data_IF_827280117373
#
_entry.id   IF_827280117373
#
_cell.length_a   1.000
_cell.length_b   1.000
_cell.length_c   1.000
_cell.angle_alpha   90.00
_cell.angle_beta   90.00
_cell.angle_gamma   90.00
#
_symmetry.space_group_name_H-M   'P 1'
#
loop_
_entity.id
_entity.type
_entity.pdbx_description
1 polymer ?
#
# COMPACT_ATOMS: atom_id res chain seq x y z
N UNK A 1 -1.24 15.76 -28.80
CA UNK A 1 -2.22 15.33 -27.66
C UNK A 1 -2.83 16.66 -27.31
N UNK A 2 -4.00 16.70 -27.60
CA UNK A 2 -4.89 17.56 -27.05
C UNK A 2 -6.61 16.84 -25.95
N UNK A 3 -6.22 17.19 -24.88
CA UNK A 3 -6.79 17.27 -23.28
C UNK A 3 -8.13 18.06 -22.88
N UNK A 4 -9.08 17.81 -22.33
CA UNK A 4 -10.19 18.80 -21.55
C UNK A 4 -10.40 17.92 -20.65
N UNK A 5 -10.75 18.69 -19.46
CA UNK A 5 -11.09 17.72 -18.40
C UNK A 5 -11.47 18.95 -16.94
N UNK A 6 -12.04 18.42 -16.08
CA UNK A 6 -12.05 19.32 -14.84
C UNK A 6 -11.04 18.93 -14.05
N UNK A 7 -10.23 19.92 -13.57
CA UNK A 7 -9.08 19.73 -12.97
C UNK A 7 -9.30 19.74 -11.20
N UNK A 8 -9.02 18.84 -10.77
CA UNK A 8 -8.69 18.67 -9.35
C UNK A 8 -6.85 18.63 -8.78
N UNK A 9 -6.82 19.53 -7.95
CA UNK A 9 -5.44 20.35 -7.61
C UNK A 9 -5.51 19.45 -5.69
N UNK A 10 -4.37 19.48 -6.01
CA UNK A 10 -3.71 19.22 -4.34
C UNK A 10 -2.16 19.23 -4.11
N UNK A 11 -1.52 19.60 -3.08
CA UNK A 11 -0.02 19.24 -3.35
C UNK A 11 0.55 18.01 -2.34
N UNK A 12 -0.52 17.23 -1.92
CA UNK A 12 -0.56 15.94 -1.49
C UNK A 12 -1.07 14.94 -2.29
N UNK A 13 -0.30 14.23 -3.11
CA UNK A 13 -1.25 13.22 -4.23
C UNK A 13 -2.28 12.67 -3.11
N UNK A 14 -1.58 12.31 -1.85
CA UNK A 14 -2.62 11.01 -1.08
C UNK A 14 -4.26 11.95 -0.38
N UNK A 15 -4.44 13.28 -0.93
CA UNK A 15 -5.31 14.14 0.06
C UNK A 15 -5.52 14.54 -1.76
N UNK A 16 -5.34 14.60 -2.89
CA UNK A 16 -5.93 14.67 -4.16
C UNK A 16 -6.58 13.24 -4.29
N UNK A 17 -6.59 12.25 -4.48
CA UNK A 17 -6.81 10.90 -4.86
C UNK A 17 -7.89 10.34 -4.60
N UNK A 18 -8.07 11.11 -2.49
CA UNK A 18 -9.49 10.99 -1.98
C UNK A 18 -11.08 11.64 -3.02
N UNK A 19 -10.95 12.13 -3.75
CA UNK A 19 -11.45 13.35 -4.00
C UNK A 19 -11.64 13.41 -6.04
N UNK A 20 -10.12 12.86 -6.52
CA UNK A 20 -10.52 12.91 -7.85
C UNK A 20 -11.32 11.74 -8.48
N UNK A 21 -11.96 12.64 -9.57
CA UNK A 21 -13.27 11.47 -10.35
C UNK A 21 -12.37 10.72 -11.49
N UNK A 22 -13.04 9.81 -12.04
CA UNK A 22 -12.72 9.02 -13.83
C UNK A 22 -12.75 10.13 -14.63
N UNK A 23 -11.76 10.21 -15.21
CA UNK A 23 -11.18 11.22 -16.51
C UNK A 23 -11.42 12.72 -15.74
N UNK A 24 -11.19 12.79 -14.88
CA UNK A 24 -10.89 14.51 -14.39
C UNK A 24 -9.01 14.64 -14.36
N UNK A 25 -8.54 16.22 -14.73
CA UNK A 25 -7.09 16.46 -14.75
C UNK A 25 -6.61 16.06 -13.64
N UNK A 26 -5.60 15.37 -13.04
CA UNK A 26 -5.07 15.56 -11.62
C UNK A 26 -3.66 16.67 -11.64
N UNK A 27 -3.52 17.25 -10.96
CA UNK A 27 -2.56 18.37 -10.68
C UNK A 27 -2.39 17.90 -9.71
N UNK A 28 -0.76 18.09 -9.11
CA UNK A 28 -0.13 17.31 -7.86
C UNK A 28 1.42 17.99 -8.27
N UNK A 29 1.68 18.05 -7.13
CA UNK A 29 3.06 18.86 -6.67
C UNK A 29 3.63 17.54 -5.60
N UNK A 30 4.55 16.57 -6.50
CA UNK A 30 4.71 15.63 -6.08
C UNK A 30 6.32 15.30 -6.71
N UNK A 31 7.23 15.31 -6.32
CA UNK A 31 8.78 15.38 -6.11
C UNK A 31 8.80 13.26 -6.66
N UNK A 32 9.38 13.11 -7.17
CA UNK A 32 9.94 11.47 -7.03
C UNK A 32 9.05 10.37 -7.24
N UNK A 33 7.89 10.69 -7.64
CA UNK A 33 6.56 10.10 -7.28
C UNK A 33 6.89 8.63 -7.27
N UNK A 34 6.48 8.04 -6.18
CA UNK A 34 6.49 6.52 -5.88
C UNK A 34 5.52 5.51 -5.97
N UNK A 35 5.58 4.38 -6.25
CA UNK A 35 4.63 3.59 -6.80
C UNK A 35 3.42 3.28 -6.14
N UNK A 36 3.33 4.08 -4.79
CA UNK A 36 2.13 3.93 -4.05
C UNK A 36 1.13 5.10 -4.34
N UNK A 37 1.58 6.32 -5.19
CA UNK A 37 1.07 7.66 -5.24
C UNK A 37 0.60 7.09 -6.47
N UNK A 38 1.71 6.36 -7.54
CA UNK A 38 1.17 6.11 -8.82
C UNK A 38 0.04 5.26 -8.96
N UNK A 39 0.14 3.86 -8.24
CA UNK A 39 -1.21 2.79 -7.52
C UNK A 39 -1.96 3.48 -7.51
N UNK A 40 -2.33 4.48 -6.63
CA UNK A 40 -3.53 5.08 -5.92
C UNK A 40 -4.01 6.21 -6.99
N UNK A 41 -3.13 6.82 -7.85
CA UNK A 41 -3.80 7.57 -9.04
C UNK A 41 -4.18 7.06 -9.89
N UNK A 42 -3.59 5.68 -10.88
CA UNK A 42 -4.08 4.79 -11.67
C UNK A 42 -5.02 4.42 -11.16
N UNK A 43 -5.73 4.01 -10.07
CA UNK A 43 -6.91 3.57 -9.33
C UNK A 43 -8.10 4.06 -9.55
N UNK A 44 -7.62 5.83 -9.44
CA UNK A 44 -8.66 6.83 -9.72
C UNK A 44 -9.18 7.26 -11.05
N UNK A 45 -8.34 6.69 -12.09
CA UNK A 45 -8.41 6.72 -13.64
C UNK A 45 -8.31 8.16 -14.10
N UNK A 46 -7.43 9.04 -13.95
CA UNK A 46 -7.91 10.30 -14.72
C UNK A 46 -7.49 10.78 -16.10
N UNK A 47 -7.59 11.40 -16.90
CA UNK A 47 -7.50 11.97 -17.79
C UNK A 47 -5.69 12.32 -18.53
N UNK A 48 -5.67 12.60 -17.43
CA UNK A 48 -4.09 13.34 -17.40
C UNK A 48 -3.55 13.48 -16.05
N UNK A 49 -2.21 13.49 -16.24
CA UNK A 49 -1.50 13.93 -14.55
C UNK A 49 -0.60 15.08 -15.51
N UNK A 50 -1.02 15.92 -14.20
CA UNK A 50 -0.09 17.70 -14.65
C UNK A 50 0.76 17.73 -13.37
N UNK A 51 2.32 17.83 -13.19
CA UNK A 51 2.58 17.70 -12.11
C UNK A 51 3.77 18.86 -12.19
N UNK A 52 3.66 20.06 -11.00
CA UNK A 52 4.05 20.87 -10.83
C UNK A 52 5.66 20.62 -10.30
N UNK A 53 6.08 19.63 -9.94
CA UNK A 53 7.60 19.53 -9.53
C UNK A 53 8.10 18.15 -10.55
N UNK A 54 8.98 18.50 -10.58
CA UNK A 54 9.82 16.81 -11.28
C UNK A 54 9.52 15.58 -10.56
N UNK A 55 8.50 14.65 -11.67
CA UNK A 55 8.41 13.25 -11.01
C UNK A 55 9.50 12.23 -11.12
N UNK A 56 10.46 13.19 -11.42
CA UNK A 56 12.26 12.05 -11.49
C UNK A 56 13.24 13.54 -11.14
N UNK A 57 13.40 13.40 -10.07
CA UNK A 57 14.65 14.54 -9.89
C UNK A 57 16.08 14.19 -10.04
N UNK A 58 16.04 12.23 -10.42
CA UNK A 58 17.38 12.16 -10.99
C UNK A 58 18.65 11.66 -9.20
N UNK A 59 17.84 11.45 -8.18
CA UNK A 59 17.89 11.28 -6.94
C UNK A 59 18.82 9.64 -6.85
N UNK A 60 17.59 9.17 -7.11
CA UNK A 60 17.46 7.81 -6.68
C UNK A 60 16.23 6.85 -7.86
N UNK A 61 16.15 5.70 -8.14
CA UNK A 61 15.52 5.46 -8.97
C UNK A 61 13.99 4.65 -8.50
N UNK A 62 12.95 5.78 -9.03
CA UNK A 62 11.53 5.59 -9.05
C UNK A 62 10.60 5.29 -10.33
N UNK A 63 9.97 4.21 -10.23
CA UNK A 63 9.14 3.54 -11.30
C UNK A 63 7.80 4.05 -10.94
N UNK A 64 6.96 5.25 -10.41
CA UNK A 64 6.05 5.34 -10.22
C UNK A 64 5.36 6.17 -11.55
N UNK A 65 5.86 7.13 -11.95
CA UNK A 65 5.55 7.31 -13.46
C UNK A 65 5.54 6.77 -14.03
N UNK A 66 7.03 5.52 -14.59
CA UNK A 66 6.57 4.58 -15.54
C UNK A 66 5.19 4.09 -15.37
N UNK A 67 5.03 3.54 -14.20
CA UNK A 67 3.96 2.49 -14.03
C UNK A 67 2.41 3.26 -14.63
N UNK A 68 2.62 4.63 -13.89
CA UNK A 68 1.30 6.03 -14.74
C UNK A 68 1.28 5.69 -16.33
N UNK A 69 2.83 6.10 -16.90
CA UNK A 69 2.47 6.00 -18.62
C UNK A 69 2.31 5.02 -18.90
N UNK A 70 2.85 3.62 -18.31
CA UNK A 70 2.22 2.45 -18.97
C UNK A 70 1.00 1.83 -18.79
N UNK A 71 -0.37 2.56 -17.68
CA UNK A 71 -1.30 2.30 -17.39
C UNK A 71 -1.59 3.31 -18.78
N UNK A 72 -1.41 3.68 -19.40
CA UNK A 72 -2.02 4.90 -20.51
C UNK A 72 -2.37 6.26 -20.17
N UNK A 73 -2.20 6.58 -18.58
CA UNK A 73 -2.23 8.14 -18.66
C UNK A 73 -1.14 8.70 -18.76
N UNK A 74 -1.47 10.00 -19.54
CA UNK A 74 -0.23 11.00 -19.92
C UNK A 74 0.31 11.64 -18.86
N UNK A 75 1.52 12.01 -18.28
CA UNK A 75 2.14 12.88 -17.87
C UNK A 75 2.27 13.98 -18.21
N UNK A 76 2.38 15.40 -17.77
CA UNK A 76 2.62 16.39 -18.40
C UNK A 76 3.80 16.95 -17.02
N UNK A 77 4.93 17.16 -16.88
CA UNK A 77 5.85 17.09 -16.05
C UNK A 77 6.45 18.58 -15.76
N UNK A 78 6.79 19.11 -14.47
CA UNK A 78 7.91 19.94 -14.44
C UNK A 78 6.92 21.08 -14.60
N UNK A 79 5.33 21.77 -14.40
CA UNK A 79 4.98 23.09 -14.85
C UNK A 79 5.08 24.19 -14.42
N UNK A 80 6.09 23.88 -12.93
CA UNK A 80 6.09 24.75 -12.07
C UNK A 80 4.74 25.51 -10.58
N UNK A 81 4.99 25.60 -10.16
CA UNK A 81 3.72 25.98 -8.85
C UNK A 81 3.52 26.97 -9.56
N UNK A 82 3.00 27.90 -10.26
CA UNK A 82 1.79 28.66 -11.23
C UNK A 82 1.09 28.27 -11.29
N UNK A 83 0.59 26.94 -11.80
CA UNK A 83 -0.66 25.93 -11.85
C UNK A 83 -1.30 25.92 -10.62
N UNK A 84 -1.43 26.12 -9.27
CA UNK A 84 -2.03 26.36 -8.14
C UNK A 84 -2.78 27.34 -7.98
N UNK A 85 -1.54 28.62 -8.48
CA UNK A 85 -2.13 29.98 -8.44
C UNK A 85 -3.01 30.20 -9.08
N UNK A 86 -3.28 29.85 -10.63
CA UNK A 86 -4.17 30.01 -11.33
C UNK A 86 -5.26 29.26 -11.80
N UNK A 87 -4.66 28.60 -11.54
CA UNK A 87 -6.22 26.78 -11.55
C UNK A 87 -6.82 26.94 -10.38
N UNK A 88 -8.04 27.20 -10.31
CA UNK A 88 -9.58 26.41 -9.25
C UNK A 88 -9.97 25.26 -9.56
N UNK A 89 -9.88 24.70 -8.48
CA UNK A 89 -10.43 23.33 -8.25
C UNK A 89 -12.15 22.89 -8.87
N UNK A 90 -12.02 22.18 -9.94
CA UNK A 90 -13.32 21.53 -10.26
C UNK A 90 -13.11 22.57 -12.14
N UNK A 91 -12.27 23.62 -11.61
CA UNK A 91 -11.98 24.36 -13.41
C UNK A 91 -11.56 23.40 -14.52
N UNK A 92 -12.37 23.92 -15.57
CA UNK A 92 -11.97 23.37 -16.95
C UNK A 92 -10.79 23.39 -17.83
N UNK A 93 -9.75 22.65 -17.90
CA UNK A 93 -8.80 23.04 -17.63
C UNK A 93 -8.19 22.06 -19.47
N UNK A 94 -7.78 22.54 -20.27
CA UNK A 94 -7.24 21.88 -21.95
C UNK A 94 -5.83 22.19 -21.79
N UNK A 95 -5.65 20.95 -22.00
CA UNK A 95 -3.90 20.25 -21.97
C UNK A 95 -3.62 20.49 -23.65
N UNK A 96 -2.41 20.96 -24.72
CA UNK A 96 -2.26 21.22 -25.51
C UNK A 96 -0.49 20.47 -26.02
N UNK A 97 -0.16 20.07 -26.19
CA UNK A 97 1.20 18.98 -26.28
C UNK A 97 2.05 19.71 -25.27
N UNK A 98 1.73 19.84 -23.87
CA UNK A 98 2.54 20.36 -22.77
C UNK A 98 1.69 21.86 -22.16
N UNK A 99 1.39 22.12 -23.23
CA UNK A 99 0.96 23.87 -22.63
C UNK A 99 -0.88 23.19 -21.66
N UNK A 100 -0.63 23.95 -20.70
CA UNK A 100 -2.08 24.45 -19.93
C UNK A 100 -2.63 25.44 -19.83
N UNK A 101 -4.18 25.57 -20.38
CA UNK A 101 -5.09 26.46 -20.66
C UNK A 101 -5.95 26.17 -19.67
N UNK A 102 -7.01 27.22 -18.91
CA UNK A 102 -7.35 27.09 -17.77
C UNK A 102 -8.33 28.62 -18.71
N UNK A 103 -9.94 28.47 -18.76
CA UNK A 103 -10.93 29.83 -19.31
C UNK A 103 -10.13 30.14 -20.80
N UNK A 104 -9.31 29.71 -21.65
CA UNK A 104 -9.05 29.86 -22.58
C UNK A 104 -7.47 30.72 -22.68
N UNK A 105 -7.14 30.76 -21.30
CA UNK A 105 -6.16 31.55 -21.10
C UNK A 105 -4.93 30.53 -20.46
N UNK A 106 -3.65 31.04 -21.04
CA UNK A 106 -2.01 29.81 -21.17
C UNK A 106 -1.92 30.54 -19.90
N UNK A 107 -1.66 29.47 -19.19
CA UNK A 107 -1.15 29.31 -17.70
C UNK A 107 -0.25 28.75 -17.38
N UNK A 108 0.43 27.74 -17.96
CA UNK A 108 2.10 27.38 -17.85
C UNK A 108 2.32 26.06 -19.06
N UNK A 109 3.63 25.88 -19.32
CA UNK A 109 3.84 24.77 -20.03
C UNK A 109 4.82 23.91 -19.03
N UNK A 110 4.51 22.71 -19.10
CA UNK A 110 5.71 21.56 -18.85
C UNK A 110 6.06 20.21 -19.90
N UNK A 111 6.73 19.49 -19.67
CA UNK A 111 6.98 18.32 -20.15
C UNK A 111 6.39 17.34 -20.58
N UNK A 112 5.95 17.15 -21.90
CA UNK A 112 5.05 15.00 -22.08
C UNK A 112 5.69 14.04 -21.62
N UNK A 113 6.12 13.81 -21.09
CA UNK A 113 7.11 12.87 -20.77
C UNK A 113 6.75 11.87 -21.30
N UNK A 114 7.37 11.26 -22.52
CA UNK A 114 7.71 9.28 -22.93
C UNK A 114 8.31 8.52 -22.01
N UNK A 115 7.82 7.43 -22.62
CA UNK A 115 8.69 5.83 -21.70
C UNK A 115 10.23 6.58 -21.85
N UNK A 116 10.80 6.90 -23.40
CA UNK A 116 12.01 6.98 -23.60
C UNK A 116 12.76 8.05 -22.48
N UNK A 117 11.85 8.83 -21.92
CA UNK A 117 12.09 10.06 -21.43
C UNK A 117 12.79 9.53 -19.87
N UNK A 118 11.34 8.71 -19.22
CA UNK A 118 11.60 8.16 -18.28
C UNK A 118 12.99 6.91 -18.01
N UNK A 119 12.80 6.40 -19.01
CA UNK A 119 14.17 5.17 -18.79
C UNK A 119 15.85 5.71 -18.87
N UNK A 120 15.71 7.20 -19.39
CA UNK A 120 16.78 8.05 -19.35
C UNK A 120 17.33 8.45 -18.18
N UNK A 121 16.19 8.95 -17.14
CA UNK A 121 16.01 9.66 -16.01
C UNK A 121 16.15 8.51 -14.91
N UNK A 122 15.47 7.19 -15.24
CA UNK A 122 16.26 5.94 -13.96
C UNK A 122 17.56 5.81 -14.66
N UNK A 123 17.98 5.71 -15.51
CA UNK A 123 19.61 5.36 -15.58
C UNK A 123 20.27 6.38 -15.28
N UNK A 124 20.48 7.82 -15.26
CA UNK A 124 20.78 8.39 -14.11
C UNK A 124 21.20 8.73 -12.79
N UNK A 125 19.00 8.40 -12.55
CA UNK A 125 19.15 8.05 -10.93
C UNK A 125 19.85 6.99 -10.21
N UNK A 126 19.86 6.04 -11.02
CA UNK A 126 21.26 4.86 -10.72
C UNK A 126 22.53 5.28 -10.77
N UNK A 127 23.05 6.29 -11.55
CA UNK A 127 24.49 6.43 -11.20
C UNK A 127 24.50 7.39 -10.21
N UNK A 128 23.83 8.13 -9.55
CA UNK A 128 23.68 8.34 -8.44
C UNK A 128 23.75 8.42 -6.98
N UNK A 129 22.69 7.05 -7.29
CA UNK A 129 22.33 6.35 -6.39
C UNK A 129 23.15 5.77 -5.17
N UNK A 130 24.89 5.76 -5.99
CA UNK A 130 25.52 5.50 -4.78
C UNK A 130 25.88 6.40 -3.67
N UNK A 131 26.37 7.58 -4.30
CA UNK A 131 26.18 8.70 -3.68
C UNK A 131 25.12 9.01 -2.81
N UNK A 132 24.31 9.00 -2.84
CA UNK A 132 22.76 9.36 -2.27
C UNK A 132 22.85 7.95 -1.19
N UNK A 133 23.12 6.60 -1.31
CA UNK A 133 23.51 5.74 -0.32
C UNK A 133 24.21 5.79 0.79
N UNK A 134 25.99 6.09 0.16
CA UNK A 134 26.31 6.63 1.18
C UNK A 134 26.21 8.07 2.37
N UNK A 135 25.47 9.10 2.12
CA UNK A 135 24.89 9.92 2.31
C UNK A 135 24.03 9.66 3.43
N UNK A 136 23.10 8.40 3.34
CA UNK A 136 22.22 7.86 4.37
C UNK A 136 22.31 6.82 5.20
N UNK A 137 23.38 5.79 4.77
CA UNK A 137 24.37 5.70 5.56
C UNK A 137 25.32 6.14 6.88
N UNK A 138 25.36 7.13 6.27
CA UNK A 138 25.96 8.17 7.31
C UNK A 138 24.94 8.68 8.11
N UNK A 139 24.03 9.31 7.76
CA UNK A 139 23.12 10.10 8.43
C UNK A 139 22.61 9.40 9.03
N UNK A 140 22.16 7.65 8.84
CA UNK A 140 21.69 6.94 9.88
C UNK A 140 22.66 6.31 10.76
N UNK A 141 23.46 6.39 10.70
CA UNK A 141 25.12 5.62 11.91
C UNK A 141 25.04 6.96 12.38
N UNK A 142 25.28 8.11 12.29
CA UNK A 142 24.63 9.57 13.27
C UNK A 142 24.07 9.58 14.35
N UNK A 143 22.57 9.57 13.10
CA UNK A 143 21.48 9.78 13.97
C UNK A 143 21.30 8.23 14.92
N UNK A 144 21.27 6.92 14.25
CA UNK A 144 21.54 6.10 15.27
C UNK A 144 22.48 6.21 17.23
N UNK A 145 23.45 6.42 16.60
CA UNK A 145 24.75 7.20 18.07
C UNK A 145 23.82 8.28 18.87
N UNK A 146 22.94 9.04 18.17
CA UNK A 146 22.40 9.90 19.40
C UNK A 146 21.12 9.24 19.84
N UNK A 147 20.22 8.09 18.95
CA UNK A 147 19.18 7.75 19.05
C UNK A 147 19.30 6.36 20.16
N UNK A 148 20.06 5.77 20.49
CA UNK A 148 20.18 4.47 20.93
C UNK A 148 20.11 4.60 22.55
N UNK A 149 19.88 5.76 23.16
CA UNK A 149 19.31 5.80 24.67
C UNK A 149 18.27 5.16 24.61
N UNK A 150 17.35 6.48 23.46
CA UNK A 150 15.74 6.31 23.76
C UNK A 150 15.18 5.04 23.54
N UNK A 151 15.88 4.09 22.73
CA UNK A 151 14.94 3.01 21.97
C UNK A 151 16.03 1.33 22.97
N UNK A 152 16.85 1.67 23.47
CA UNK A 152 16.97 0.55 23.94
C UNK A 152 16.80 0.82 25.58
N UNK A 153 16.44 1.62 26.07
CA UNK A 153 15.98 1.56 27.51
C UNK A 153 14.22 1.30 27.65
N UNK A 154 13.83 0.89 28.55
CA UNK A 154 12.53 0.91 28.68
C UNK A 154 11.57 1.88 28.59
N UNK A 155 10.72 1.60 27.41
CA UNK A 155 9.85 2.55 26.87
C UNK A 155 8.45 2.52 27.67
N UNK A 156 8.24 3.73 28.74
CA UNK A 156 7.20 3.73 29.30
C UNK A 156 5.82 4.04 28.11
N UNK A 157 5.43 2.77 28.63
CA UNK A 157 4.26 2.40 27.24
C UNK A 157 2.41 2.57 28.19
N UNK A 158 2.02 3.17 27.38
CA UNK A 158 0.31 3.12 27.55
C UNK A 158 0.23 1.72 28.24
N UNK A 159 -1.08 1.30 28.89
CA UNK A 159 -1.67 0.21 29.69
C UNK A 159 -2.72 0.24 28.50
N UNK A 160 -2.51 -1.51 28.36
CA UNK A 160 -3.05 -1.40 26.71
C UNK A 160 -4.52 -2.75 27.41
N UNK A 161 -5.95 -2.45 26.78
CA UNK A 161 -6.67 -2.55 26.96
C UNK A 161 -7.10 -4.14 25.62
N UNK A 162 -6.26 -4.36 24.54
CA UNK A 162 -5.71 -5.86 23.83
C UNK A 162 -4.50 -6.29 24.49
N UNK A 163 -5.24 -7.38 24.48
CA UNK A 163 -3.94 -8.45 25.16
C UNK A 163 -2.94 -9.22 24.37
N UNK A 164 -1.93 -8.64 24.25
CA UNK A 164 -0.67 -9.11 23.37
C UNK A 164 -0.37 -10.40 23.71
N UNK A 165 0.12 -10.45 24.98
CA UNK A 165 1.14 -11.23 26.02
C UNK A 165 0.52 -12.93 25.39
N UNK A 166 2.11 -13.55 24.66
CA UNK A 166 1.85 -14.57 24.67
C UNK A 166 1.34 -15.16 22.88
N UNK A 167 0.57 -13.67 22.17
CA UNK A 167 0.22 -14.55 21.04
C UNK A 167 0.72 -13.73 19.67
N UNK A 168 0.79 -14.24 18.69
CA UNK A 168 1.03 -13.19 17.53
C UNK A 168 0.82 -12.07 17.44
N UNK A 169 1.28 -11.31 16.26
CA UNK A 169 0.95 -10.18 16.11
C UNK A 169 1.33 -9.42 14.41
N UNK A 170 -0.13 -9.28 13.51
CA UNK A 170 0.13 -8.87 12.76
C UNK A 170 0.29 -7.43 12.75
N UNK A 171 1.08 -6.39 12.35
CA UNK A 171 1.68 -5.36 11.67
C UNK A 171 1.11 -5.03 10.17
N UNK A 172 -0.10 -4.17 9.88
CA UNK A 172 -0.10 -4.37 8.19
C UNK A 172 0.26 -2.70 8.15
N UNK A 173 0.85 -2.38 7.44
CA UNK A 173 1.49 -0.87 6.56
C UNK A 173 1.15 -0.92 5.41
N UNK A 174 0.66 0.15 4.68
CA UNK A 174 0.48 0.64 3.22
C UNK A 174 1.34 0.66 2.65
N UNK A 175 2.45 0.05 2.16
CA UNK A 175 3.71 -0.01 1.52
C UNK A 175 3.42 -0.75 0.14
N UNK A 176 4.81 -1.03 -0.76
CA UNK A 176 4.84 -1.69 -1.48
C UNK A 176 4.11 -3.06 -1.70
N UNK A 177 3.12 -3.35 -2.72
CA UNK A 177 2.39 -4.84 -2.36
C UNK A 177 1.70 -5.28 -1.48
N UNK A 178 1.30 -4.40 -0.65
CA UNK A 178 0.62 -4.96 0.77
C UNK A 178 -0.82 -4.90 0.40
N UNK A 179 -1.29 -5.23 -0.99
CA UNK A 179 -2.73 -5.56 -0.67
C UNK A 179 -2.24 -7.37 -1.35
N UNK A 180 -1.33 -7.61 -2.02
CA UNK A 180 -1.11 -8.72 -2.26
C UNK A 180 -0.54 -10.23 -1.53
N UNK A 181 0.52 -9.29 -0.76
CA UNK A 181 1.42 -9.98 0.55
C UNK A 181 -0.14 -9.91 1.47
N UNK A 182 -1.03 -9.13 1.90
CA UNK A 182 -2.38 -8.94 2.86
C UNK A 182 -3.17 -10.60 2.53
N UNK A 183 -3.04 -10.52 0.84
CA UNK A 183 -4.39 -11.27 0.44
C UNK A 183 -3.40 -12.95 0.45
N UNK A 184 -1.88 -12.75 0.60
CA UNK A 184 -1.29 -14.18 0.54
C UNK A 184 -1.42 -14.72 1.60
N UNK A 185 -1.40 -13.92 2.97
CA UNK A 185 -1.28 -14.25 4.67
C UNK A 185 -2.90 -14.89 4.69
N UNK A 186 -3.79 -14.81 4.10
CA UNK A 186 -5.04 -14.62 4.78
C UNK A 186 -5.19 -16.11 5.07
N UNK A 187 -4.95 -16.78 4.78
CA UNK A 187 -5.04 -18.40 5.77
C UNK A 187 -4.28 -18.03 7.15
N UNK A 188 -3.45 -17.47 7.23
CA UNK A 188 -2.31 -17.46 8.55
C UNK A 188 -3.39 -16.50 9.43
N UNK A 189 -4.04 -15.70 8.76
CA UNK A 189 -4.97 -14.60 9.84
C UNK A 189 -5.72 -15.12 10.77
N UNK A 190 -6.81 -16.26 8.94
CA UNK A 190 -7.80 -17.01 9.61
C UNK A 190 -7.60 -17.95 10.99
N UNK A 191 -6.16 -18.75 10.50
CA UNK A 191 -5.84 -19.65 11.49
C UNK A 191 -5.23 -19.40 12.65
N UNK A 192 -4.30 -18.49 12.64
CA UNK A 192 -3.74 -17.89 14.21
C UNK A 192 -4.50 -16.67 14.42
N UNK A 193 -5.29 -16.56 14.14
CA UNK A 193 -6.11 -14.83 14.87
C UNK A 193 -5.03 -13.87 15.50
N UNK A 194 -3.67 -13.59 15.13
CA UNK A 194 -2.93 -12.70 15.70
C UNK A 194 -3.97 -11.46 15.84
N UNK A 195 -3.04 -10.82 17.00
CA UNK A 195 -3.79 -9.79 17.38
C UNK A 195 -3.35 -8.41 15.83
N UNK A 196 -4.24 -7.90 15.66
CA UNK A 196 -4.14 -7.20 14.12
C UNK A 196 -3.92 -5.77 14.62
N UNK A 197 -2.58 -4.83 14.22
CA UNK A 197 -2.50 -3.38 14.37
C UNK A 197 -1.74 -3.23 13.00
N UNK A 198 -3.40 -2.29 12.73
CA UNK A 198 -2.91 -1.20 11.32
C UNK A 198 -2.45 0.25 11.89
N UNK A 199 -1.05 0.41 11.20
CA UNK A 199 -0.07 1.10 11.42
C UNK A 199 -0.68 2.41 10.03
N UNK A 200 -1.06 3.70 10.60
CA UNK A 200 -1.23 4.79 9.56
C UNK A 200 -2.89 4.46 8.63
N UNK A 201 -2.27 4.32 7.14
CA UNK A 201 -3.26 3.63 6.10
C UNK A 201 -2.93 1.97 5.84
N UNK A 202 -2.71 1.39 6.81
CA UNK A 202 -2.49 0.21 7.15
C UNK A 202 -3.77 -0.31 8.02
N UNK A 203 -4.25 0.49 8.73
CA UNK A 203 -5.86 0.23 8.69
C UNK A 203 -6.97 0.47 8.07
N UNK A 204 -7.04 1.05 7.45
CA UNK A 204 -8.36 1.04 6.07
C UNK A 204 -7.81 0.10 5.32
N UNK A 205 -6.33 -0.06 5.19
CA UNK A 205 -5.87 -1.93 4.11
C UNK A 205 -6.77 -2.99 5.26
N UNK A 206 -6.71 -3.26 6.30
CA UNK A 206 -7.24 -4.33 6.40
C UNK A 206 -8.84 -4.32 7.12
N UNK A 207 -9.68 -3.37 6.89
CA UNK A 207 -10.94 -2.93 6.93
C UNK A 207 -11.48 -3.37 5.23
N UNK A 208 -10.48 -2.42 4.44
CA UNK A 208 -10.75 -2.84 2.87
C UNK A 208 -10.69 -4.42 2.64
N UNK A 209 -9.77 -5.28 3.55
CA UNK A 209 -10.01 -6.94 3.35
C UNK A 209 -10.38 -7.35 4.53
N UNK A 210 -11.76 -7.11 4.60
CA UNK A 210 -12.67 -7.34 5.74
C UNK A 210 -12.53 -7.30 7.14
N UNK A 211 -10.92 -7.33 7.25
CA UNK A 211 -10.33 -7.94 8.89
C UNK A 211 -10.71 -6.13 9.79
N UNK A 212 -11.36 -6.24 10.65
CA UNK A 212 -10.95 -5.37 11.77
C UNK A 212 -9.69 -5.49 12.48
N UNK A 213 -9.47 -3.98 12.98
CA UNK A 213 -7.95 -4.01 13.39
C UNK A 213 -8.35 -3.89 14.80
N UNK A 214 -7.35 -4.42 16.11
CA UNK A 214 -7.68 -4.38 17.51
C UNK A 214 -7.14 -3.27 17.65
N UNK A 215 -5.55 -2.73 17.38
CA UNK A 215 -4.88 -1.48 17.41
C UNK A 215 -4.75 -0.49 16.15
N UNK A 216 -4.87 0.58 16.49
CA UNK A 216 -4.16 1.59 15.55
C UNK A 216 -3.44 2.51 15.86
N UNK A 217 -1.85 2.19 15.24
CA UNK A 217 -0.72 3.42 15.95
C UNK A 217 -0.74 4.34 14.81
N UNK A 218 -0.51 5.46 15.21
CA UNK A 218 -0.21 6.27 13.78
C UNK A 218 -0.14 8.35 14.23
N UNK A 219 0.15 8.70 13.31
CA UNK A 219 0.07 9.84 13.08
C UNK A 219 -1.51 10.67 12.90
N UNK A 220 -2.57 9.27 12.61
CA UNK A 220 -3.92 9.86 12.46
C UNK A 220 -4.36 10.61 11.16
N UNK A 221 -3.61 11.43 10.83
CA UNK A 221 -3.53 11.79 9.04
C UNK A 221 -4.10 11.12 8.18
N UNK A 222 -3.64 10.01 8.11
CA UNK A 222 -3.29 9.10 6.57
C UNK A 222 -4.39 7.94 7.04
N UNK A 223 -5.38 7.84 8.53
CA UNK A 223 -6.16 7.40 8.47
C UNK A 223 -7.86 7.29 8.12
N UNK A 224 -8.81 7.00 7.66
CA UNK A 224 -9.67 7.09 6.99
C UNK A 224 -10.86 6.92 8.81
N UNK A 225 -12.01 8.27 8.81
CA UNK A 225 -12.33 8.54 9.22
C UNK A 225 -13.68 6.95 10.08
N UNK A 226 -13.80 5.91 9.17
CA UNK A 226 -14.52 4.52 9.38
C UNK A 226 -13.26 3.65 10.01
N UNK A 227 -11.89 3.91 9.51
CA UNK A 227 -11.36 3.13 10.06
C UNK A 227 -11.00 3.58 11.38
N UNK A 228 -10.89 4.94 11.91
CA UNK A 228 -10.30 5.18 13.34
C UNK A 228 -12.12 5.27 14.22
N UNK A 229 -13.23 5.01 13.72
CA UNK A 229 -14.68 4.81 14.29
C UNK A 229 -14.99 3.39 14.09
N UNK A 230 -13.84 2.55 14.21
CA UNK A 230 -13.96 0.82 14.23
C UNK A 230 -14.14 0.29 15.03
N UNK A 231 -13.71 1.13 15.96
CA UNK A 231 -13.87 0.29 17.61
C UNK A 231 -12.05 -0.27 17.95
N UNK A 232 -11.58 -0.30 17.39
CA UNK A 232 -10.09 -0.52 17.65
C UNK A 232 -9.33 0.51 18.72
N UNK A 233 -8.42 -0.13 19.52
CA UNK A 233 -7.75 0.90 20.47
C UNK A 233 -7.02 1.75 19.51
N UNK A 234 -6.83 2.96 20.04
CA UNK A 234 -6.40 4.04 19.15
C UNK A 234 -4.91 4.57 20.13
N UNK A 235 -3.82 4.90 19.27
CA UNK A 235 -2.48 4.79 20.03
C UNK A 235 -2.37 5.98 19.03
N UNK A 236 -2.33 7.03 19.73
CA UNK A 236 -1.06 8.28 19.31
C UNK A 236 0.22 8.13 18.57
N UNK A 237 0.83 7.84 17.73
CA UNK A 237 2.56 8.44 18.34
C UNK A 237 2.71 9.81 18.46
N UNK A 238 3.57 10.86 18.91
CA UNK A 238 3.58 11.49 19.44
C UNK A 238 5.00 11.78 19.48
N UNK A 239 5.87 12.92 18.80
CA UNK A 239 7.09 13.20 18.86
C UNK A 239 7.61 12.81 20.13
N UNK A 240 9.07 12.89 20.06
CA UNK A 240 9.51 12.47 21.34
C UNK A 240 9.49 13.70 22.48
N UNK A 241 9.16 14.90 22.15
CA UNK A 241 8.85 16.60 23.16
C UNK A 241 7.73 15.99 23.30
N UNK A 242 6.48 14.99 22.88
CA UNK A 242 5.00 14.78 23.35
C UNK A 242 4.17 15.29 22.67
N UNK A 243 4.56 16.42 21.69
CA UNK A 243 3.66 16.68 20.90
C UNK A 243 3.00 15.82 20.03
N UNK A 244 1.87 15.90 19.76
CA UNK A 244 0.72 14.79 18.86
C UNK A 244 -0.09 15.17 18.10
N UNK A 245 0.36 15.54 16.80
CA UNK A 245 -0.93 16.36 15.75
C UNK A 245 -1.86 15.56 15.87
N UNK A 246 -1.87 14.12 15.87
CA UNK A 246 -3.27 13.11 15.43
C UNK A 246 -3.77 13.06 16.68
N UNK A 247 -3.73 13.64 18.00
CA UNK A 247 -4.35 13.82 18.74
C UNK A 247 -5.64 15.10 18.91
N UNK A 248 -5.01 16.24 18.25
CA UNK A 248 -6.67 16.98 17.99
C UNK A 248 -7.45 16.23 17.49
N UNK A 249 -6.70 15.88 16.10
CA UNK A 249 -7.72 15.21 15.30
C UNK A 249 -9.07 14.24 16.02
N UNK A 250 -8.64 13.17 16.72
CA UNK A 250 -9.09 12.12 17.60
C UNK A 250 -9.77 12.66 17.99
N UNK A 251 -9.71 13.75 19.44
CA UNK A 251 -10.39 14.36 20.30
C UNK A 251 -11.63 15.04 19.61
N UNK A 252 -10.92 15.74 18.36
CA UNK A 252 -12.54 16.44 17.67
C UNK A 252 -13.22 15.19 17.25
N UNK A 253 -12.99 14.49 17.15
CA UNK A 253 -14.33 13.06 17.34
C UNK A 253 -14.95 12.48 18.36
N UNK A 254 -14.22 12.51 19.51
CA UNK A 254 -14.84 12.47 20.84
C UNK A 254 -14.40 10.88 20.88
N UNK A 255 -13.02 10.39 20.30
CA UNK A 255 -12.52 9.33 20.31
C UNK A 255 -11.50 9.13 21.69
N UNK A 256 -11.64 7.57 22.22
CA UNK A 256 -10.47 7.48 22.70
C UNK A 256 -9.06 6.87 22.36
N UNK A 257 -8.17 8.22 22.99
CA UNK A 257 -6.75 7.52 22.42
C UNK A 257 -5.58 7.23 23.38
N UNK A 258 -4.64 6.72 23.22
CA UNK A 258 -3.56 6.81 24.31
C UNK A 258 -2.25 7.11 23.57
N UNK A 259 -1.43 8.22 24.41
CA UNK A 259 -0.17 8.56 23.26
C UNK A 259 0.63 7.83 23.54
N UNK A 260 1.56 7.72 22.45
CA UNK A 260 2.88 6.99 22.93
C UNK A 260 3.91 8.03 22.12
N UNK A 261 5.13 8.99 23.45
CA UNK A 261 5.97 9.68 22.60
C UNK A 261 6.99 8.46 22.47
N UNK A 262 7.47 8.79 21.16
CA UNK A 262 8.86 7.65 20.68
C UNK A 262 9.51 8.44 19.43
N UNK A 263 10.49 8.22 19.35
CA UNK A 263 11.21 8.40 17.91
C UNK A 263 11.18 7.57 16.86
N UNK A 264 11.28 7.81 15.39
CA UNK A 264 10.98 6.86 14.88
C UNK A 264 9.68 7.23 13.88
N UNK A 265 9.26 5.99 13.10
CA UNK A 265 7.71 5.39 12.39
C UNK A 265 7.37 5.50 13.21
N UNK A 266 5.77 5.45 12.63
CA UNK A 266 4.27 4.64 13.69
C UNK A 266 4.62 3.37 12.98
N UNK A 267 5.30 2.97 12.24
CA UNK A 267 5.74 1.21 12.15
C UNK A 267 6.44 0.88 12.98
N UNK A 268 8.07 1.08 13.55
CA UNK A 268 8.91 1.00 14.38
C UNK A 268 7.82 1.32 15.80
N UNK A 269 6.95 2.17 16.12
CA UNK A 269 5.92 2.11 17.63
C UNK A 269 5.18 1.00 17.47
N UNK A 270 4.42 0.63 16.29
CA UNK A 270 4.09 -0.57 16.58
C UNK A 270 4.38 -2.17 17.12
N UNK A 271 6.05 -1.96 16.33
CA UNK A 271 6.67 -2.78 17.16
C UNK A 271 6.84 -2.72 18.49
N UNK A 272 7.50 -1.67 18.43
CA UNK A 272 8.06 -1.61 20.40
C UNK A 272 6.75 -2.06 20.95
N UNK A 273 5.85 -1.43 20.95
CA UNK A 273 4.31 -1.61 21.88
C UNK A 273 4.19 -2.78 21.62
N UNK A 274 4.00 -3.72 20.37
CA UNK A 274 3.68 -5.53 20.43
C UNK A 274 4.98 -6.04 20.89
N UNK A 275 6.12 -5.72 20.88
CA UNK A 275 7.45 -6.37 21.47
C UNK A 275 7.51 -6.28 23.71
N UNK A 276 7.28 -5.12 23.61
CA UNK A 276 6.97 -4.89 25.36
C UNK A 276 6.08 -5.61 25.59
N UNK A 277 4.94 -5.62 24.70
CA UNK A 277 3.38 -6.34 25.71
C UNK A 277 3.62 -7.35 25.71
N UNK A 278 5.06 -8.36 25.34
CA UNK A 278 4.90 -9.55 25.32
C UNK A 278 4.68 -10.11 24.24
N UNK A 279 4.29 -9.74 23.03
CA UNK A 279 4.16 -11.08 21.39
C UNK A 279 4.95 -11.98 21.41
N UNK A 280 4.62 -13.35 21.38
CA UNK A 280 5.62 -14.13 20.39
C UNK A 280 6.09 -14.37 19.28
N UNK A 281 5.47 -13.70 18.00
CA UNK A 281 5.60 -13.51 17.13
C UNK A 281 5.35 -12.07 16.03
N UNK A 282 5.85 -11.24 15.48
CA UNK A 282 5.46 -10.36 15.20
C UNK A 282 5.62 -10.52 13.23
N UNK A 283 4.55 -10.21 12.60
CA UNK A 283 4.80 -10.40 10.96
C UNK A 283 4.21 -8.95 10.69
N UNK A 284 5.16 -9.06 10.21
CA UNK A 284 5.29 -7.13 9.71
C UNK A 284 4.85 -7.25 7.64
N UNK A 285 3.66 -6.60 7.60
CA UNK A 285 2.98 -6.90 5.91
C UNK A 285 3.35 -5.01 5.76
N UNK A 286 4.06 -5.29 4.09
CA UNK A 286 4.08 -4.03 3.82
C UNK A 286 5.19 -3.28 4.27
N UNK A 287 5.58 -3.29 5.07
CA UNK A 287 6.99 -2.35 5.94
C UNK A 287 7.95 -1.78 5.03
N UNK A 288 8.57 -0.60 5.56
CA UNK A 288 9.39 -0.20 4.81
C UNK A 288 10.28 -0.59 5.16
N UNK A 289 11.61 -1.09 4.91
CA UNK A 289 12.58 -2.23 5.36
C UNK A 289 14.01 -2.18 4.65
N UNK A 290 14.11 -1.62 3.70
CA UNK A 290 15.20 -0.80 2.71
C UNK A 290 15.46 0.84 2.42
N UNK A 291 16.70 0.39 2.00
CA UNK A 291 17.35 2.52 2.07
C UNK A 291 16.39 3.21 0.83
N UNK A 292 15.86 2.39 -0.19
CA UNK A 292 15.11 2.86 -1.57
C UNK A 292 13.76 3.54 -0.43
N UNK A 293 13.00 2.50 -0.19
CA UNK A 293 11.52 2.95 0.50
C UNK A 293 11.61 3.80 1.39
N UNK A 294 12.79 4.62 2.20
CA UNK A 294 12.61 5.30 3.13
C UNK A 294 13.50 6.94 2.28
N UNK A 295 14.28 7.03 1.59
CA UNK A 295 14.31 8.03 0.66
C UNK A 295 13.44 8.05 -0.87
N UNK A 296 12.23 7.55 -0.57
CA UNK A 296 10.86 7.34 -1.83
C UNK A 296 10.00 8.13 -0.32
N UNK A 297 10.15 8.47 0.44
CA UNK A 297 9.55 8.80 1.35
C UNK A 297 10.05 10.38 1.97
N UNK A 298 11.16 10.77 1.24
CA UNK A 298 12.06 11.93 1.62
C UNK A 298 12.72 12.11 3.17
N UNK A 299 12.88 10.66 3.69
CA UNK A 299 13.72 10.09 5.00
C UNK A 299 15.37 9.98 4.27
N UNK A 300 16.24 10.94 4.97
CA UNK A 300 17.21 11.35 4.36
C UNK A 300 18.48 9.79 5.87
N UNK A 301 17.36 9.32 6.44
CA UNK A 301 18.18 8.35 6.97
C UNK A 301 17.40 6.90 7.58
N UNK A 302 17.92 5.96 8.61
CA UNK A 302 16.79 4.97 8.75
C UNK A 302 17.16 4.57 10.17
N UNK A 303 17.74 5.28 11.26
CA UNK A 303 18.37 5.11 12.49
C UNK A 303 17.32 4.62 13.51
N UNK A 304 16.08 4.99 13.75
CA UNK A 304 15.12 4.60 14.68
C UNK A 304 14.70 3.32 13.82
N UNK A 305 14.29 2.81 12.56
CA UNK A 305 13.35 1.80 12.39
C UNK A 305 14.70 0.40 12.16
N UNK A 306 15.99 1.21 11.88
CA UNK A 306 17.73 -0.20 12.09
C UNK A 306 17.42 -0.56 13.58
N UNK A 307 17.53 0.46 14.34
CA UNK A 307 17.42 -0.08 16.16
C UNK A 307 16.17 -0.85 16.45
N UNK A 308 15.58 -0.73 16.05
CA UNK A 308 13.98 -1.24 16.24
C UNK A 308 14.12 -2.87 16.33
N UNK A 309 14.48 -3.04 14.82
CA UNK A 309 14.63 -4.18 14.11
C UNK A 309 15.37 -4.99 14.74
N UNK A 310 16.79 -4.39 14.92
CA UNK A 310 17.77 -5.14 15.87
C UNK A 310 17.29 -5.46 16.84
N UNK A 311 16.63 -4.77 18.16
CA UNK A 311 15.96 -5.01 19.27
C UNK A 311 14.75 -6.11 19.23
N UNK A 312 13.40 -6.16 18.05
CA UNK A 312 12.78 -7.51 17.78
C UNK A 312 13.14 -8.03 16.97
N UNK A 313 14.19 -8.16 16.48
CA UNK A 313 14.59 -9.23 15.26
C UNK A 313 14.64 -10.86 15.42
N UNK A 314 14.82 -11.00 16.93
CA UNK A 314 14.73 -12.56 17.53
C UNK A 314 12.60 -13.34 17.09
N UNK A 315 12.17 -12.23 16.79
CA UNK A 315 10.49 -12.38 17.10
C UNK A 315 9.94 -11.80 15.64
N UNK A 316 10.48 -11.35 14.40
CA UNK A 316 10.28 -10.47 13.51
C UNK A 316 10.18 -11.35 12.64
N UNK A 317 9.13 -11.37 11.46
CA UNK A 317 9.16 -11.97 10.23
C UNK A 317 8.50 -10.89 9.62
N UNK A 318 9.49 -10.77 8.37
CA UNK A 318 8.82 -10.09 7.23
C UNK A 318 7.62 -10.35 6.37
N UNK A 319 6.79 -10.06 6.51
CA UNK A 319 6.29 -11.20 5.00
C UNK A 319 5.95 -10.30 4.03
N UNK A 320 6.72 -8.71 3.57
CA UNK A 320 7.11 -8.42 2.65
C UNK A 320 7.67 -9.26 1.52
N UNK A 321 6.85 -8.88 0.41
CA UNK A 321 7.19 -9.68 -1.14
C UNK A 321 6.31 -11.52 -0.69
N UNK A 322 6.10 -11.55 0.40
CA UNK A 322 5.31 -13.22 0.87
C UNK A 322 4.39 -13.72 -0.42
N UNK A 323 3.54 -12.67 -1.02
CA UNK A 323 2.68 -12.89 -2.16
C UNK A 323 3.75 -13.35 -3.72
N UNK A 324 5.33 -13.33 -3.99
CA UNK A 324 6.32 -13.48 -4.48
C UNK A 324 6.24 -15.08 -4.79
N UNK A 325 6.63 -15.91 -3.25
CA UNK A 325 6.95 -16.94 -3.06
C UNK A 325 5.64 -17.66 -2.84
N UNK A 326 4.16 -18.02 -2.67
CA UNK A 326 3.26 -18.16 -3.16
C UNK A 326 2.41 -17.85 -4.14
N UNK A 327 2.79 -18.11 -5.45
CA UNK A 327 1.95 -18.13 -6.51
C UNK A 327 0.66 -19.21 -6.24
N UNK A 328 -0.49 -19.55 -5.74
CA UNK A 328 -1.67 -20.38 -5.60
C UNK A 328 -1.85 -20.34 -7.15
N UNK A 329 -1.03 -21.78 -7.65
CA UNK A 329 -1.37 -22.23 -9.16
C UNK A 329 -1.80 -23.42 -8.96
N UNK A 330 -3.73 -22.94 -8.54
CA UNK A 330 -4.34 -23.90 -7.94
C UNK A 330 -4.34 -25.19 -9.40
N UNK A 331 -3.39 -26.05 -9.47
CA UNK A 331 -3.16 -27.14 -10.05
C UNK A 331 -4.54 -27.81 -11.18
N UNK A 332 -5.06 -27.34 -12.24
CA UNK A 332 -6.07 -27.71 -12.26
C UNK A 332 -6.58 -29.43 -12.34
N UNK A 333 -5.37 -30.22 -12.65
CA UNK A 333 -5.13 -31.75 -12.06
C UNK A 333 -5.84 -31.79 -10.58
N UNK A 334 -6.01 -30.78 -9.77
CA UNK A 334 -6.43 -31.07 -8.57
C UNK A 334 -8.16 -31.09 -8.64
N UNK A 335 -8.32 -29.94 -9.71
CA UNK A 335 -9.72 -29.37 -10.29
C UNK A 335 -10.70 -30.76 -10.39
N UNK A 336 -10.08 -31.13 -11.59
CA UNK A 336 -10.38 -32.88 -12.30
C UNK A 336 -10.37 -33.88 -11.48
N UNK A 337 -9.35 -33.82 -10.75
CA UNK A 337 -9.92 -35.04 -9.61
C UNK A 337 -11.06 -34.86 -8.71
N UNK A 338 -10.70 -33.74 -8.29
CA UNK A 338 -11.98 -33.39 -7.47
C UNK A 338 -13.56 -33.93 -8.32
N UNK A 339 -13.32 -33.06 -9.86
CA UNK A 339 -14.90 -33.14 -10.46
C UNK A 339 -14.73 -34.81 -10.65
N UNK A 340 -13.36 -35.50 -10.88
CA UNK A 340 -13.96 -37.02 -11.02
C UNK A 340 -14.09 -37.71 -9.69
N UNK A 341 -13.51 -37.74 -8.64
CA UNK A 341 -14.30 -38.45 -7.47
C UNK A 341 -15.59 -37.77 -7.24
N UNK A 342 -15.89 -36.95 -7.55
CA UNK A 342 -17.52 -36.79 -7.82
C UNK A 342 -18.30 -37.35 -8.10
N UNK A 343 -17.74 -37.95 -9.78
CA UNK A 343 -18.79 -38.63 -10.81
C UNK A 343 -18.31 -40.37 -10.08
N UNK A 344 -17.60 -40.54 -9.17
CA UNK A 344 -17.34 -42.10 -8.88
C UNK A 344 -18.56 -42.49 -7.75
N UNK A 345 -19.33 -41.81 -7.10
CA UNK A 345 -20.76 -42.49 -6.60
C UNK A 345 -21.87 -42.53 -7.59
N UNK A 346 -21.72 -41.20 -8.33
CA UNK A 346 -22.98 -41.17 -9.58
C UNK A 346 -22.81 -42.47 -10.35
N UNK A 347 -21.46 -42.70 -10.85
CA UNK A 347 -21.60 -44.05 -11.62
C UNK A 347 -22.00 -45.09 -11.10
N UNK A 348 -21.24 -45.49 -9.85
CA UNK A 348 -21.81 -46.62 -9.00
C UNK A 348 -23.49 -46.47 -9.52
N UNK A 349 -24.22 -46.03 -8.70
CA UNK A 349 -25.49 -45.70 -8.39
C UNK A 349 -26.03 -45.90 -9.93
N UNK A 350 -25.43 -45.41 -10.85
CA UNK A 350 -26.02 -45.97 -12.39
C UNK A 350 -25.88 -47.14 -12.93
N UNK A 351 -24.84 -48.14 -12.20
CA UNK A 351 -24.41 -48.98 -12.32
C UNK A 351 -25.27 -50.09 -11.76
N UNK A 352 -25.51 -49.98 -10.31
CA UNK A 352 -26.24 -50.68 -8.93
C UNK A 352 -27.49 -50.52 -9.24
N UNK A 353 -28.55 -49.68 -9.85
CA UNK A 353 -29.86 -49.06 -9.63
C UNK A 353 -30.17 -50.21 -11.29
N UNK A 354 -31.56 -50.72 -10.65
CA UNK A 354 -31.98 -51.74 -11.61
C UNK A 354 -32.82 -50.65 -12.35
N UNK A 355 -33.32 -49.45 -11.91
CA UNK A 355 -34.60 -48.38 -12.94
C UNK A 355 -33.55 -48.00 -14.35
N UNK A 356 -31.86 -47.81 -13.82
CA UNK A 356 -31.22 -47.85 -15.21
C UNK A 356 -30.89 -48.33 -16.38
N UNK A 357 -31.26 -49.20 -16.40
CA UNK A 357 -30.75 -50.29 -16.96
C UNK A 357 -31.41 -50.24 -18.40
N UNK A 358 -32.94 -49.97 -18.12
CA UNK A 358 -33.16 -49.70 -19.33
C UNK A 358 -33.28 -48.21 -20.53
N UNK A 359 -32.89 -47.44 -19.49
CA UNK A 359 -32.33 -46.36 -19.51
C UNK A 359 -31.28 -45.86 -20.85
N UNK A 360 -30.33 -46.49 -19.89
CA UNK A 360 -28.66 -47.23 -20.69
C UNK A 360 -29.16 -47.54 -21.85
N UNK A 361 -30.23 -48.30 -21.97
CA UNK A 361 -30.33 -49.76 -23.13
C UNK A 361 -30.79 -49.03 -24.15
N UNK A 362 -31.97 -47.89 -23.90
CA UNK A 362 -32.10 -46.62 -24.98
C UNK A 362 -30.61 -46.09 -25.11
N UNK A 363 -30.10 -45.43 -24.68
CA UNK A 363 -29.11 -44.57 -25.00
C UNK A 363 -28.06 -44.91 -25.88
N UNK A 364 -27.82 -46.26 -25.40
CA UNK A 364 -26.61 -47.82 -26.35
C UNK A 364 -27.11 -47.73 -27.80
N UNK A 365 -28.68 -47.78 -27.75
CA UNK A 365 -29.30 -48.23 -28.89
C UNK A 365 -29.56 -46.94 -30.26
N UNK A 366 -29.26 -45.72 -29.39
CA UNK A 366 -29.35 -44.87 -30.11
C UNK A 366 -28.24 -44.30 -30.32
N UNK A 367 -27.22 -44.48 -29.70
CA UNK A 367 -25.55 -44.44 -30.06
C UNK A 367 -25.02 -45.38 -31.40
N UNK A 368 -25.49 -46.34 -31.42
CA UNK A 368 -25.40 -47.79 -32.04
C UNK A 368 -26.23 -47.04 -33.39
N UNK A 369 -27.56 -46.46 -33.69
CA UNK A 369 -28.02 -45.66 -34.70
C UNK A 369 -27.51 -44.44 -35.07
N UNK A 370 -26.92 -43.66 -34.15
CA UNK A 370 -25.81 -42.56 -34.48
C UNK A 370 -24.76 -43.08 -35.18
N UNK A 371 -23.96 -44.03 -34.24
CA UNK A 371 -22.42 -44.34 -35.18
C UNK A 371 -22.69 -45.69 -36.30
N UNK A 372 -24.11 -45.97 -36.42
CA UNK A 372 -24.10 -46.80 -37.48
C UNK A 372 -23.45 -48.19 -37.52
N UNK A 373 -23.61 -48.82 -35.87
CA UNK A 373 -22.71 -50.20 -35.62
C UNK A 373 -24.15 -50.87 -35.23
#
# INVERSE_FOLDING_TARGET
MHLKGKARLDKRTKNLVKRLRRNEIAVIDHDDIDEVAAASLIEAHPQAVVNADLSITGKYPTNGVLNILKAGIPVIDGVGPRVFEEVKEGATVEIRDGEIYCNRRFICKGKVLGIKDVEEKLKEARHNLTEELDRFVENTLEYAKKEKGILLNNVTLPQLRTRIKGRHVLIVVRGKNYKEDLKAISTYIEEEKPVLIGVDGGADALLESGYKPDIIVGDMDSVSDQALKCGAELIVHAYPDGRAPGLERVQGMDLPAKILPMPGTSEDVAMILAYENGAELLVAVGTHSNMLDFLEKGRKGMASTFLVRLKVGSILVDAKGVSQLYRQHLRVKYLLQLLVAAFIPILVLIWVSPSTKPLLRLISLQLKLLFNL
#
